data_IF_737374590360
#
_entry.id   IF_737374590360
#
_cell.length_a   1.000
_cell.length_b   1.000
_cell.length_c   1.000
_cell.angle_alpha   90.00
_cell.angle_beta   90.00
_cell.angle_gamma   90.00
#
_symmetry.space_group_name_H-M   'P 1'
#
loop_
_entity.id
_entity.type
_entity.pdbx_description
1 polymer ?
#
# COMPACT_ATOMS: atom_id res chain seq x y z
N UNK A 1 -17.29 -10.72 1.95
CA UNK A 1 -16.16 -9.95 2.71
C UNK A 1 -15.43 -10.09 2.50
N UNK A 2 -14.54 -11.08 2.80
CA UNK A 2 -12.82 -11.63 2.86
C UNK A 2 -12.07 -11.26 1.48
N UNK A 3 -12.97 -11.21 0.37
CA UNK A 3 -12.62 -10.95 -1.23
C UNK A 3 -12.36 -9.17 -1.32
N UNK A 4 -13.30 -8.74 -0.76
CA UNK A 4 -13.24 -6.74 -0.61
C UNK A 4 -12.03 -6.99 0.24
N UNK A 5 -11.83 -7.18 1.71
CA UNK A 5 -10.80 -6.75 2.32
C UNK A 5 -9.46 -7.12 1.50
N UNK A 6 -9.02 -8.09 0.87
CA UNK A 6 -8.01 -8.95 0.86
C UNK A 6 -7.64 -7.67 -1.34
N UNK A 7 -9.05 -7.24 -1.92
CA UNK A 7 -8.62 -6.59 -2.67
C UNK A 7 -8.44 -4.89 -2.33
N UNK A 8 -8.96 -4.55 -1.48
CA UNK A 8 -9.15 -3.62 -1.04
C UNK A 8 -7.46 -3.38 -0.72
N UNK A 9 -6.96 -4.34 0.31
CA UNK A 9 -5.51 -4.03 0.81
C UNK A 9 -4.49 -4.11 -0.25
N UNK A 10 -4.62 -4.65 -1.56
CA UNK A 10 -3.90 -4.86 -2.76
C UNK A 10 -4.13 -3.62 -2.80
N UNK A 11 -5.17 -2.87 -3.56
CA UNK A 11 -5.62 -1.66 -4.28
C UNK A 11 -4.75 -0.14 -3.50
N UNK A 12 -4.60 -0.38 -2.60
CA UNK A 12 -4.10 0.59 -1.75
C UNK A 12 -2.66 1.52 -2.17
N UNK A 13 -1.97 0.33 -2.31
CA UNK A 13 -0.49 0.67 -3.51
C UNK A 13 -0.92 1.29 -4.61
N UNK A 14 -1.41 0.83 -5.31
CA UNK A 14 -1.83 1.16 -6.68
C UNK A 14 -2.16 2.58 -7.14
N UNK A 15 -3.62 2.58 -6.18
CA UNK A 15 -4.53 4.08 -6.02
C UNK A 15 -3.41 5.38 -5.31
N UNK A 16 -2.27 4.84 -4.59
CA UNK A 16 -1.71 5.79 -3.84
C UNK A 16 -0.25 5.84 -5.30
N UNK A 17 -0.13 5.25 -6.45
CA UNK A 17 0.81 5.59 -6.77
C UNK A 17 0.29 6.31 -8.22
N UNK A 18 -0.99 5.16 -8.83
CA UNK A 18 -1.89 5.95 -10.15
C UNK A 18 -2.57 7.25 -9.90
N UNK A 19 -2.76 7.33 -9.11
CA UNK A 19 -3.92 8.57 -8.78
C UNK A 19 -2.74 9.84 -8.71
N UNK A 20 -1.26 9.97 -8.36
CA UNK A 20 -0.50 10.67 -8.67
C UNK A 20 0.04 11.17 -9.66
N UNK A 21 0.53 10.04 -10.49
CA UNK A 21 0.56 10.47 -12.09
C UNK A 21 0.48 11.79 -12.49
N UNK A 22 -0.91 12.30 -12.97
CA UNK A 22 -1.14 13.53 -13.61
C UNK A 22 -0.86 14.72 -12.36
N UNK A 23 -0.16 14.51 -11.36
CA UNK A 23 0.18 15.89 -10.37
C UNK A 23 1.52 15.79 -10.60
N UNK A 24 2.15 15.03 -10.90
CA UNK A 24 3.70 14.94 -11.25
C UNK A 24 4.63 16.20 -11.15
N UNK A 25 3.83 17.21 -12.60
CA UNK A 25 4.44 18.16 -12.91
C UNK A 25 3.84 19.39 -11.74
N UNK A 26 2.79 19.33 -11.55
CA UNK A 26 2.12 20.41 -10.18
C UNK A 26 3.08 20.08 -8.88
N UNK A 27 3.62 18.74 -8.65
CA UNK A 27 4.82 18.17 -7.50
C UNK A 27 5.83 18.84 -7.65
N UNK A 28 6.88 18.93 -9.16
CA UNK A 28 7.95 19.47 -9.21
C UNK A 28 7.97 20.91 -9.17
N UNK A 29 7.15 21.29 -9.58
CA UNK A 29 6.76 22.90 -9.75
C UNK A 29 6.84 23.85 -8.31
N UNK A 30 5.87 22.72 -7.57
CA UNK A 30 5.66 23.27 -6.17
C UNK A 30 7.24 23.06 -5.20
N UNK A 31 7.59 22.09 -5.44
CA UNK A 31 9.20 21.89 -4.79
C UNK A 31 10.28 22.63 -5.72
N UNK A 32 10.11 23.19 -6.78
CA UNK A 32 11.40 23.45 -7.29
C UNK A 32 12.10 23.02 -7.95
N UNK A 33 11.85 21.46 -8.08
CA UNK A 33 12.79 20.91 -8.85
C UNK A 33 13.05 20.12 -10.23
N UNK A 34 14.15 20.24 -10.70
CA UNK A 34 14.43 20.22 -11.94
C UNK A 34 13.85 18.95 -12.68
N UNK A 35 13.35 18.75 -13.76
CA UNK A 35 12.70 17.74 -14.48
C UNK A 35 13.26 16.39 -14.53
N UNK A 36 14.23 16.02 -14.43
CA UNK A 36 14.61 14.83 -14.21
C UNK A 36 14.96 14.11 -13.05
N UNK A 37 14.41 14.80 -11.98
CA UNK A 37 14.17 14.48 -10.64
C UNK A 37 12.81 13.84 -10.24
N UNK A 38 11.63 13.76 -11.03
CA UNK A 38 10.30 14.07 -10.76
C UNK A 38 10.00 12.56 -10.62
N UNK A 39 10.90 11.55 -11.42
CA UNK A 39 10.38 10.04 -11.10
C UNK A 39 10.51 9.47 -9.73
N UNK A 40 11.93 10.59 -9.34
CA UNK A 40 11.78 9.98 -7.77
C UNK A 40 10.78 9.54 -6.97
N UNK A 41 9.63 10.29 -7.06
CA UNK A 41 8.65 10.47 -6.65
C UNK A 41 7.46 9.03 -6.58
N UNK A 42 7.55 8.31 -8.12
CA UNK A 42 7.46 6.67 -8.40
C UNK A 42 8.57 6.01 -7.59
N UNK A 43 10.02 5.85 -8.02
CA UNK A 43 10.90 5.61 -7.69
C UNK A 43 10.88 4.87 -6.28
N UNK A 44 10.68 5.87 -5.71
CA UNK A 44 10.88 5.78 -3.81
C UNK A 44 9.59 5.02 -3.31
N UNK A 45 8.39 4.97 -3.43
CA UNK A 45 7.34 4.03 -3.24
C UNK A 45 7.48 2.69 -3.72
N UNK A 46 8.08 2.26 -5.13
CA UNK A 46 8.54 0.94 -5.27
C UNK A 46 9.74 0.15 -4.32
N UNK A 47 10.53 1.39 -4.47
CA UNK A 47 11.32 0.36 -3.55
C UNK A 47 11.19 0.17 -1.84
N UNK A 48 10.13 1.15 -1.16
CA UNK A 48 9.34 0.82 -0.12
C UNK A 48 8.64 -0.13 -0.25
N UNK A 49 7.58 -0.42 -1.17
CA UNK A 49 6.97 -1.87 -1.69
C UNK A 49 7.66 -2.83 -1.30
N UNK A 50 8.82 -2.84 -2.02
CA UNK A 50 9.63 -4.01 -2.25
C UNK A 50 10.16 -4.32 -0.97
N UNK A 51 10.99 -3.44 -0.22
CA UNK A 51 11.32 -3.51 1.29
C UNK A 51 10.28 -4.18 2.51
N UNK A 52 9.25 -3.16 2.53
CA UNK A 52 8.16 -4.06 2.93
C UNK A 52 7.49 -5.10 2.67
N UNK A 53 6.96 -5.84 1.67
CA UNK A 53 6.77 -7.08 1.12
C UNK A 53 8.15 -8.10 1.35
N UNK A 54 9.48 -7.77 2.01
CA UNK A 54 10.13 -8.33 2.20
C UNK A 54 10.17 -8.76 3.62
N UNK A 55 10.37 -7.33 4.45
CA UNK A 55 10.03 -7.33 5.89
C UNK A 55 8.88 -7.72 6.77
N UNK A 56 7.77 -7.64 6.00
CA UNK A 56 6.32 -7.94 5.99
C UNK A 56 5.47 -8.74 6.22
N UNK A 57 6.55 -9.73 5.52
CA UNK A 57 5.78 -11.41 5.46
C UNK A 57 5.88 -12.10 6.44
N UNK A 58 7.13 -12.58 6.91
CA UNK A 58 7.70 -12.81 8.56
C UNK A 58 7.23 -12.41 9.30
N UNK A 59 6.98 -10.70 9.52
CA UNK A 59 6.61 -10.74 10.59
C UNK A 59 4.84 -11.02 10.56
N UNK A 60 4.43 -10.84 9.48
CA UNK A 60 2.86 -11.49 9.23
C UNK A 60 2.61 -12.76 9.71
N UNK A 61 3.80 -13.77 9.61
CA UNK A 61 3.41 -15.24 9.87
C UNK A 61 3.95 -14.87 11.41
N UNK A 62 4.40 -13.99 12.39
CA UNK A 62 4.32 -14.48 13.74
C UNK A 62 3.15 -14.12 14.35
N UNK A 63 3.59 -12.11 14.58
CA UNK A 63 2.50 -11.55 15.30
C UNK A 63 0.97 -11.73 14.58
N UNK A 64 0.68 -12.41 13.52
CA UNK A 64 -0.42 -12.81 12.68
C UNK A 64 -0.54 -11.48 12.00
N UNK A 65 -1.61 -11.91 11.01
CA UNK A 65 -2.54 -11.05 10.12
C UNK A 65 -3.15 -9.37 10.07
N UNK A 66 -3.64 -9.66 11.53
CA UNK A 66 -4.70 -8.35 11.60
C UNK A 66 -3.18 -7.39 12.01
N UNK A 67 -3.07 -7.60 12.88
CA UNK A 67 -1.98 -7.23 14.06
C UNK A 67 -0.62 -6.26 12.48
N UNK A 68 -0.18 -6.98 11.59
CA UNK A 68 0.82 -6.62 10.94
C UNK A 68 0.18 -5.40 9.45
N UNK A 69 -1.47 -5.85 9.25
CA UNK A 69 -2.13 -5.28 8.32
C UNK A 69 -2.58 -3.57 9.01
N UNK A 70 -2.89 -3.72 10.78
CA UNK A 70 -3.01 -2.66 11.18
C UNK A 70 -2.16 -1.23 11.03
N UNK A 71 -0.61 -2.40 11.50
CA UNK A 71 1.06 -2.02 11.66
C UNK A 71 0.92 -1.15 10.16
N UNK A 72 0.70 -1.74 9.19
CA UNK A 72 1.13 -1.42 7.69
C UNK A 72 0.37 0.12 7.44
N UNK A 73 -1.08 -0.08 7.73
CA UNK A 73 -2.14 0.62 7.22
C UNK A 73 -1.49 2.51 8.24
N UNK A 74 -1.03 2.04 9.40
CA UNK A 74 -1.00 3.42 10.17
C UNK A 74 1.02 3.46 9.96
N UNK A 75 1.40 3.11 9.24
CA UNK A 75 3.29 3.64 8.36
C UNK A 75 2.67 4.19 7.37
N UNK A 76 1.74 3.64 6.26
CA UNK A 76 1.16 4.18 5.37
C UNK A 76 0.22 5.44 5.38
N UNK A 77 -0.60 5.61 6.25
CA UNK A 77 -1.21 6.33 7.00
C UNK A 77 -0.21 7.88 7.16
N UNK A 78 0.59 7.63 8.03
CA UNK A 78 1.34 8.55 8.88
C UNK A 78 2.42 9.03 7.38
N UNK A 79 2.74 8.45 6.64
CA UNK A 79 3.34 8.85 5.32
C UNK A 79 2.44 9.67 4.27
N UNK A 80 1.15 9.48 4.41
CA UNK A 80 0.26 10.12 3.46
C UNK A 80 0.39 11.42 4.77
N UNK A 81 -0.26 11.21 5.88
CA UNK A 81 -0.23 12.83 6.37
C UNK A 81 0.94 13.87 6.68
N UNK A 82 2.60 13.19 6.70
CA UNK A 82 3.53 13.82 7.02
C UNK A 82 3.89 14.89 5.30
N UNK A 83 3.39 13.87 4.37
CA UNK A 83 3.65 14.10 2.97
C UNK A 83 2.67 15.34 2.63
N UNK A 84 1.58 15.69 3.31
CA UNK A 84 1.01 17.18 2.81
C UNK A 84 1.37 18.06 3.43
N UNK A 85 1.88 18.21 5.18
CA UNK A 85 2.45 19.31 5.57
C UNK A 85 3.92 19.35 5.30
N UNK A 86 4.53 18.79 4.80
CA UNK A 86 6.36 18.54 3.88
C UNK A 86 6.06 19.61 2.83
N UNK A 87 7.18 20.65 3.48
CA UNK A 87 7.79 21.65 2.82
C UNK A 87 9.12 21.50 1.66
N UNK A 88 9.74 20.27 2.31
CA UNK A 88 11.27 20.11 1.53
C UNK A 88 10.48 18.61 0.59
N UNK A 89 11.19 18.77 -0.58
CA UNK A 89 11.18 17.55 -1.73
C UNK A 89 11.89 16.29 -1.08
N UNK A 90 13.06 15.87 -0.44
CA UNK A 90 13.81 15.27 0.38
C UNK A 90 12.58 14.04 1.54
N UNK A 91 12.06 15.13 2.48
CA UNK A 91 11.62 15.03 3.05
C UNK A 91 9.44 14.25 2.38
N UNK A 92 9.12 14.80 1.43
CA UNK A 92 8.37 13.91 0.66
C UNK A 92 8.96 13.27 -0.04
N UNK A 93 9.81 12.64 -0.28
CA UNK A 93 10.11 11.48 -1.07
C UNK A 93 10.24 10.23 0.29
N UNK A 94 10.95 10.49 1.20
CA UNK A 94 11.06 10.01 2.46
C UNK A 94 9.24 9.39 3.27
N UNK A 95 9.06 10.54 2.67
CA UNK A 95 7.27 10.09 2.94
C UNK A 95 6.50 8.82 2.21
N UNK A 96 7.06 9.46 0.77
CA UNK A 96 6.76 8.50 -0.32
C UNK A 96 6.96 6.73 -0.07
N UNK A 97 8.14 6.56 0.33
CA UNK A 97 9.15 5.03 0.39
C UNK A 97 8.35 5.14 1.89
N UNK A 98 8.13 5.39 3.23
CA UNK A 98 6.86 4.81 3.75
C UNK A 98 5.67 4.45 3.66
N UNK A 99 5.26 4.51 2.78
CA UNK A 99 3.54 5.30 2.09
C UNK A 99 3.98 3.25 1.18
N UNK A 100 5.47 3.19 0.98
CA UNK A 100 5.54 2.48 -0.14
C UNK A 100 5.97 1.05 0.72
N UNK A 101 6.23 1.19 2.25
CA UNK A 101 6.25 0.21 3.07
C UNK A 101 5.48 -0.30 3.55
N UNK A 102 4.11 0.84 3.87
CA UNK A 102 2.58 0.14 4.35
C UNK A 102 2.37 -0.38 3.11
N UNK A 103 1.95 -0.42 2.02
CA UNK A 103 1.99 -0.87 1.22
C UNK A 103 2.09 -2.04 0.67
N UNK A 104 3.52 -2.22 0.77
CA UNK A 104 3.94 -3.33 0.85
C UNK A 104 3.47 -4.53 1.74
N UNK A 105 3.30 -3.99 2.98
CA UNK A 105 2.89 -4.91 3.98
C UNK A 105 1.04 -5.20 3.43
N UNK A 106 0.70 -4.01 3.48
CA UNK A 106 -0.95 -4.41 2.89
C UNK A 106 -0.79 -5.84 1.64
N UNK A 107 -0.05 -5.68 0.67
CA UNK A 107 -0.02 -6.63 0.00
C UNK A 107 0.29 -8.05 0.36
N UNK A 108 1.36 -8.25 1.06
CA UNK A 108 1.96 -9.78 1.54
C UNK A 108 0.76 -10.25 2.31
N UNK A 109 0.48 -9.64 2.94
CA UNK A 109 -0.65 -9.93 4.48
C UNK A 109 -2.04 -10.14 3.72
N UNK A 110 -2.41 -9.09 2.43
CA UNK A 110 -3.52 -9.51 1.77
C UNK A 110 -3.90 -10.75 0.90
N UNK A 111 -2.35 -11.36 -0.13
CA UNK A 111 -2.03 -12.97 0.02
C UNK A 111 -2.20 -13.88 0.93
N UNK A 112 -1.67 -13.28 2.28
CA UNK A 112 -1.49 -14.08 3.13
C UNK A 112 -2.86 -14.57 3.63
N UNK A 113 -3.71 -13.72 4.14
CA UNK A 113 -5.15 -13.86 4.49
C UNK A 113 -6.00 -14.64 3.25
N UNK A 114 -5.71 -14.50 1.79
CA UNK A 114 -6.51 -15.08 1.22
C UNK A 114 -5.91 -16.70 1.02
N UNK A 115 -4.80 -16.93 1.24
CA UNK A 115 -4.13 -18.67 1.61
C UNK A 115 -4.69 -18.99 3.19
N UNK A 116 -5.03 -18.81 3.82
CA UNK A 116 -5.22 -18.76 5.32
C UNK A 116 -6.36 -19.05 4.84
N UNK A 117 -7.38 -18.67 4.16
CA UNK A 117 -9.50 -19.32 4.06
C UNK A 117 -9.41 -19.56 2.67
N UNK A 118 -8.62 -19.99 1.93
CA UNK A 118 -9.08 -20.88 0.73
C UNK A 118 -7.92 -22.00 0.09
N UNK A 119 -8.48 -22.39 -0.29
CA UNK A 119 -6.66 -23.33 -1.08
C UNK A 119 -8.01 -24.04 -2.39
N UNK A 120 -7.34 -24.71 -3.15
CA UNK A 120 -7.41 -25.13 -4.32
C UNK A 120 -8.01 -24.30 -4.86
N UNK A 121 -9.10 -25.11 -6.02
CA UNK A 121 -9.74 -23.92 -6.68
C UNK A 121 -10.44 -22.90 -6.27
N UNK A 122 -10.62 -22.85 -5.03
CA UNK A 122 -11.55 -21.55 -4.27
C UNK A 122 -10.21 -20.32 -4.46
N UNK A 123 -9.32 -20.60 -4.03
CA UNK A 123 -8.35 -19.50 -3.92
C UNK A 123 -7.55 -19.17 -4.98
N UNK A 124 -8.00 -20.19 -6.35
CA UNK A 124 -7.35 -19.53 -7.91
C UNK A 124 -8.81 -18.17 -8.14
N UNK A 125 -9.84 -18.89 -7.97
CA UNK A 125 -11.38 -18.27 -8.12
C UNK A 125 -11.12 -16.85 -7.34
N UNK A 126 -10.86 -16.73 -6.15
CA UNK A 126 -10.56 -15.43 -5.45
C UNK A 126 -9.53 -14.47 -5.84
N UNK A 127 -8.28 -15.30 -6.04
CA UNK A 127 -7.09 -14.26 -6.27
C UNK A 127 -7.31 -14.04 -8.23
N UNK A 128 -7.98 -14.65 -9.02
CA UNK A 128 -8.69 -14.38 -9.89
C UNK A 128 -9.95 -12.72 -10.10
N UNK A 129 -10.38 -13.22 -8.97
CA UNK A 129 -11.16 -11.80 -8.82
C UNK A 129 -10.60 -10.61 -8.79
N UNK A 130 -10.05 -10.57 -7.49
CA UNK A 130 -8.67 -9.72 -6.73
C UNK A 130 -7.96 -9.02 -7.94
N UNK A 131 -7.25 -9.93 -8.99
CA UNK A 131 -6.89 -9.42 -10.07
C UNK A 131 -7.45 -8.88 -10.82
N UNK A 132 -8.68 -8.76 -11.45
CA UNK A 132 -9.66 -8.58 -12.09
C UNK A 132 -10.08 -6.67 -11.78
N UNK A 133 -10.36 -6.93 -10.14
CA UNK A 133 -10.57 -5.74 -9.73
C UNK A 133 -9.04 -5.03 -9.14
N UNK A 134 -8.07 -5.16 -9.24
CA UNK A 134 -6.57 -4.41 -9.49
C UNK A 134 -6.40 -3.87 -10.49
N UNK A 135 -6.54 -4.59 -11.64
CA UNK A 135 -6.48 -4.37 -13.01
C UNK A 135 -7.18 -2.95 -13.58
N UNK A 136 -8.61 -2.98 -12.92
CA UNK A 136 -9.12 -1.68 -13.00
C UNK A 136 -9.03 -0.02 -12.26
N UNK A 137 -7.61 -0.99 -11.45
CA UNK A 137 -7.01 0.31 -10.11
C UNK A 137 -6.01 1.51 -11.38
N UNK A 138 -5.68 1.00 -11.88
CA UNK A 138 -4.47 1.79 -12.88
C UNK A 138 -4.80 2.24 -14.10
N UNK A 139 -6.61 1.71 -14.40
CA UNK A 139 -7.38 2.52 -15.40
C UNK A 139 -8.26 3.63 -14.86
N UNK A 140 -8.46 3.22 -13.75
CA UNK A 140 -9.53 4.15 -12.79
C UNK A 140 -8.82 5.81 -12.32
N UNK A 141 -7.37 5.55 -11.68
CA UNK A 141 -7.14 5.95 -10.82
C UNK A 141 -6.41 7.65 -11.16
N UNK A 142 -6.16 7.20 -12.29
CA UNK A 142 -5.00 8.36 -13.11
C UNK A 142 -6.45 9.51 -13.34
N UNK A 143 -7.50 9.09 -14.20
CA UNK A 143 -8.48 9.74 -13.84
C UNK A 143 -8.96 10.43 -12.74
N UNK A 144 -9.21 9.75 -11.71
CA UNK A 144 -9.80 10.28 -10.12
C UNK A 144 -8.18 11.25 -10.00
N UNK A 145 -7.23 11.06 -10.46
CA UNK A 145 -6.17 11.85 -10.13
C UNK A 145 -6.75 13.33 -10.77
N UNK A 146 -6.39 13.22 -12.08
CA UNK A 146 -6.68 14.48 -12.89
C UNK A 146 -8.00 15.25 -12.10
N UNK A 147 -8.92 14.37 -12.26
CA UNK A 147 -10.57 15.02 -11.81
C UNK A 147 -9.78 16.16 -10.04
N UNK A 148 -9.54 15.40 -9.60
CA UNK A 148 -8.52 16.20 -7.99
C UNK A 148 -8.00 17.30 -8.44
N UNK A 149 -7.11 17.55 -9.33
CA UNK A 149 -6.35 18.30 -9.87
C UNK A 149 -6.59 19.25 -10.64
N UNK A 150 -7.95 19.08 -11.81
CA UNK A 150 -8.44 20.39 -12.33
C UNK A 150 -9.56 20.80 -11.52
N UNK A 151 -10.45 19.94 -10.21
CA UNK A 151 -11.51 20.92 -9.59
C UNK A 151 -10.43 21.48 -7.99
N UNK A 152 -9.65 21.12 -7.37
CA UNK A 152 -8.95 21.24 -6.32
C UNK A 152 -7.02 21.37 -6.49
N UNK A 153 -6.95 20.61 -5.43
CA UNK A 153 -5.22 20.62 -5.79
C UNK A 153 -4.28 19.45 -5.71
N UNK A 154 -3.34 19.31 -5.88
CA UNK A 154 -2.15 17.89 -6.03
C UNK A 154 -2.25 17.23 -4.46
N UNK A 155 -2.24 18.31 -3.30
CA UNK A 155 -2.19 18.02 -1.91
C UNK A 155 -3.39 17.27 -1.35
N UNK A 156 -4.85 17.61 -2.04
CA UNK A 156 -6.01 16.40 -1.86
C UNK A 156 -5.81 15.30 -2.16
N UNK A 157 -5.15 14.75 -3.18
CA UNK A 157 -4.76 13.51 -3.49
C UNK A 157 -4.11 12.65 -1.83
N UNK A 158 -3.26 12.99 -1.20
CA UNK A 158 -2.95 12.03 0.14
C UNK A 158 -3.90 12.37 1.08
N UNK A 159 -4.65 13.34 1.19
CA UNK A 159 -6.04 13.74 1.90
C UNK A 159 -7.11 12.30 1.73
N UNK A 160 -7.34 12.46 0.64
CA UNK A 160 -8.19 11.46 0.02
C UNK A 160 -7.82 9.79 0.12
N UNK A 161 -6.59 9.47 -0.04
CA UNK A 161 -6.00 8.75 0.34
C UNK A 161 -5.63 7.95 2.15
N UNK A 162 -5.56 9.20 2.28
CA UNK A 162 -5.47 8.73 4.01
C UNK A 162 -6.69 8.87 4.34
N UNK A 163 -7.70 9.35 3.81
CA UNK A 163 -9.08 9.19 4.31
C UNK A 163 -10.12 7.53 3.82
N UNK A 164 -9.32 7.22 2.99
CA UNK A 164 -9.85 6.00 2.41
C UNK A 164 -8.65 4.88 3.23
N UNK A 165 -7.72 4.84 3.81
CA UNK A 165 -6.93 4.11 4.23
C UNK A 165 -7.64 4.35 6.01
N UNK A 166 -8.21 5.41 6.45
CA UNK A 166 -8.82 5.06 8.04
C UNK A 166 -9.71 4.65 7.70
N UNK A 167 -10.76 4.34 6.94
CA UNK A 167 -12.06 3.78 6.45
C UNK A 167 -11.52 1.85 6.60
N UNK A 168 -10.44 2.28 5.62
CA UNK A 168 -9.81 0.34 5.69
C UNK A 168 -9.04 -0.22 6.82
N UNK A 169 -8.84 0.42 7.72
CA UNK A 169 -8.44 0.65 9.13
C UNK A 169 -9.53 0.53 10.12
N UNK A 170 -10.03 1.53 10.15
CA UNK A 170 -11.59 0.80 10.93
C UNK A 170 -12.09 0.36 10.80
N UNK A 171 -12.56 -0.44 9.33
CA UNK A 171 -13.04 -1.62 9.08
C UNK A 171 -12.29 -2.92 9.44
N UNK A 172 -11.16 -2.83 8.95
CA UNK A 172 -10.20 -3.82 9.73
C UNK A 172 -10.26 -4.31 11.09
N UNK A 173 -10.16 -3.05 12.02
CA UNK A 173 -10.37 -3.57 13.31
C UNK A 173 -11.62 -4.10 13.70
N UNK A 174 -12.66 -3.78 12.98
CA UNK A 174 -14.20 -3.83 14.04
C UNK A 174 -14.47 -5.55 13.33
N UNK A 175 -14.58 -5.69 11.64
CA UNK A 175 -14.78 -6.24 11.30
C UNK A 175 -13.43 -7.83 10.69
N UNK A 176 -12.70 -7.59 10.85
CA UNK A 176 -11.45 -8.53 10.38
C UNK A 176 -10.76 -9.63 11.81
N UNK A 177 -11.18 -10.63 12.08
CA UNK A 177 -10.95 -11.42 12.86
C UNK A 177 -9.29 -12.07 12.35
N UNK A 178 -8.77 -12.55 13.46
CA UNK A 178 -7.29 -13.01 13.42
C UNK A 178 -7.35 -14.23 12.28
N UNK A 179 -6.94 -14.77 11.13
CA UNK A 179 -6.70 -15.91 10.24
C UNK A 179 -5.44 -16.94 10.79
N UNK A 180 -4.83 -16.06 11.04
CA UNK A 180 -3.08 -17.14 11.40
C UNK A 180 -3.75 -17.60 12.71
N UNK A 181 -3.78 -18.92 12.86
CA UNK A 181 -3.95 -19.90 13.39
C UNK A 181 -2.30 -20.28 14.22
N UNK A 182 -1.76 -20.44 13.36
CA UNK A 182 -0.09 -21.33 13.45
C UNK A 182 1.09 -20.24 13.25
N UNK A 183 1.03 -19.87 14.54
CA UNK A 183 2.13 -18.40 14.38
C UNK A 183 3.57 -18.88 14.80
N UNK A 184 4.43 -18.60 13.33
CA UNK A 184 5.91 -19.08 13.99
C UNK A 184 6.83 -18.50 14.18
N UNK A 185 7.51 -18.90 15.20
CA UNK A 185 8.41 -18.17 15.76
C UNK A 185 9.31 -17.18 14.82
N UNK A 186 9.79 -15.77 14.78
CA UNK A 186 10.66 -14.95 13.74
C UNK A 186 12.01 -15.04 14.59
N UNK A 187 12.13 -16.37 13.02
CA UNK A 187 13.21 -17.13 12.97
C UNK A 187 14.20 -16.42 12.00
N UNK A 188 15.46 -15.68 12.16
CA UNK A 188 16.08 -14.68 10.82
C UNK A 188 16.70 -15.32 10.28
N UNK A 189 16.94 -16.74 10.43
CA UNK A 189 17.21 -17.55 9.44
C UNK A 189 16.67 -18.17 8.34
N UNK A 190 15.33 -18.45 8.34
CA UNK A 190 14.17 -18.03 7.82
C UNK A 190 13.89 -17.11 6.74
N UNK A 191 14.12 -15.84 6.97
CA UNK A 191 14.35 -14.69 6.26
C UNK A 191 15.74 -14.72 5.16
N UNK A 192 16.68 -14.74 5.73
CA UNK A 192 17.79 -14.77 4.77
C UNK A 192 18.18 -16.59 3.27
N UNK A 193 17.47 -17.21 4.55
CA UNK A 193 17.01 -18.98 3.03
C UNK A 193 16.06 -18.49 2.15
N UNK A 194 15.12 -17.56 2.53
CA UNK A 194 13.72 -17.07 1.29
C UNK A 194 14.40 -15.74 0.22
N UNK A 195 15.52 -15.41 0.93
CA UNK A 195 16.27 -14.85 -0.27
C UNK A 195 16.74 -15.65 -1.25
N UNK A 196 17.66 -16.86 -0.88
CA UNK A 196 18.49 -17.72 -2.20
C UNK A 196 17.89 -18.69 -2.55
N UNK A 197 16.75 -19.11 -2.62
CA UNK A 197 16.14 -19.88 -3.12
C UNK A 197 14.94 -19.39 -4.35
#
# INVERSE_FOLDING_TARGET
KPIFLVASLMAMGALSIDTILPALSMIKSHYGVVSHHGHWTITTVFLGISAGQLVFGPISDSIGRKKTTIIGLIIFGLGNLISILGTDYHLFLLCRFFQGIGAGAAVVVSRAIARDLYSGNELAKLMSLVSTIFILVPVLAPSMGQLIITTLSWQFIPIIILILCLLLGSWVLIFYTETNRDKRSLSFKGITNGIME
#
